data_IF_836692840384
#
_entry.id   IF_836692840384
#
_cell.length_a   1.000
_cell.length_b   1.000
_cell.length_c   1.000
_cell.angle_alpha   90.00
_cell.angle_beta   90.00
_cell.angle_gamma   90.00
#
_symmetry.space_group_name_H-M   'P 1'
#
loop_
_entity.id
_entity.type
_entity.pdbx_description
1 polymer ?
#
# COMPACT_ATOMS: atom_id res chain seq x y z
N UNK A 1 0.94 -23.02 3.86
CA UNK A 1 0.21 -22.10 4.02
C UNK A 1 -1.37 -22.31 4.76
N UNK A 2 -1.36 -23.22 5.09
CA UNK A 2 -2.79 -23.33 5.90
C UNK A 2 -2.50 -22.79 7.40
N UNK A 3 -1.12 -22.55 7.57
CA UNK A 3 -1.02 -22.15 9.77
C UNK A 3 -0.88 -20.67 9.23
N UNK A 4 -0.59 -20.19 8.15
CA UNK A 4 -0.15 -18.43 8.37
C UNK A 4 -1.85 -18.46 7.96
N UNK A 5 -2.67 -18.61 7.10
CA UNK A 5 -4.19 -18.30 7.07
C UNK A 5 -5.19 -18.34 8.21
N UNK A 6 -4.33 -19.29 9.13
CA UNK A 6 -5.23 -19.37 10.64
C UNK A 6 -4.74 -18.22 11.57
N UNK A 7 -3.38 -18.09 11.39
CA UNK A 7 -2.93 -16.55 12.35
C UNK A 7 -3.69 -15.26 11.96
N UNK A 8 -3.85 -15.28 10.55
CA UNK A 8 -3.80 -13.96 9.83
C UNK A 8 -5.91 -13.74 9.89
N UNK A 9 -6.53 -15.35 9.94
CA UNK A 9 -8.06 -15.67 10.04
C UNK A 9 -8.12 -15.38 11.82
N UNK A 10 -7.80 -15.78 12.52
CA UNK A 10 -7.50 -15.24 14.10
C UNK A 10 -7.39 -13.68 14.27
N UNK A 11 -6.10 -13.20 13.26
CA UNK A 11 -6.07 -12.18 14.00
C UNK A 11 -7.02 -10.86 13.26
N UNK A 12 -7.64 -10.71 12.06
CA UNK A 12 -8.75 -10.37 11.85
C UNK A 12 -10.22 -10.38 12.23
N UNK A 13 -10.07 -11.70 12.89
CA UNK A 13 -11.58 -12.04 13.69
C UNK A 13 -11.51 -10.88 14.94
N UNK A 14 -10.38 -11.09 15.18
CA UNK A 14 -9.89 -10.37 16.87
C UNK A 14 -10.35 -8.45 16.56
N UNK A 15 -9.52 -8.22 15.26
CA UNK A 15 -9.86 -6.57 15.01
C UNK A 15 -11.68 -6.52 14.72
N UNK A 16 -12.15 -7.14 13.87
CA UNK A 16 -13.76 -6.91 13.51
C UNK A 16 -14.45 -7.11 14.73
N UNK A 17 -14.10 -7.70 16.17
CA UNK A 17 -14.67 -8.19 17.10
C UNK A 17 -14.89 -6.74 18.51
N UNK A 18 -13.49 -6.14 17.95
CA UNK A 18 -12.82 -5.21 18.72
C UNK A 18 -13.82 -3.88 18.27
N UNK A 19 -14.05 -4.01 17.11
CA UNK A 19 -14.77 -2.89 16.43
C UNK A 19 -16.18 -2.83 16.68
N UNK A 20 -16.66 -4.40 16.28
CA UNK A 20 -18.42 -4.17 16.84
C UNK A 20 -18.70 -3.84 18.12
N UNK A 21 -17.79 -4.20 19.13
CA UNK A 21 -18.07 -4.40 20.71
C UNK A 21 -17.76 -3.16 20.77
N UNK A 22 -16.79 -2.01 20.36
CA UNK A 22 -16.38 -0.79 20.49
C UNK A 22 -18.11 0.24 20.92
N UNK A 23 -17.92 0.57 22.21
CA UNK A 23 -18.94 1.55 22.65
C UNK A 23 -18.50 2.48 22.43
N UNK A 24 -17.12 3.05 22.29
CA UNK A 24 -16.69 4.58 22.61
C UNK A 24 -17.33 5.15 21.06
N UNK A 25 -18.82 6.38 21.45
CA UNK A 25 -18.91 6.99 20.30
C UNK A 25 -18.56 8.32 20.17
N UNK A 26 -16.92 8.55 20.94
CA UNK A 26 -16.39 9.48 20.67
C UNK A 26 -15.29 9.20 20.02
N UNK A 27 -14.94 7.78 19.39
CA UNK A 27 -13.85 7.05 18.98
C UNK A 27 -13.86 7.34 17.06
N UNK A 28 -12.90 8.10 16.78
CA UNK A 28 -12.72 8.73 15.36
C UNK A 28 -13.02 6.82 14.55
N UNK A 29 -13.76 6.65 13.87
CA UNK A 29 -14.27 5.84 12.74
C UNK A 29 -13.14 5.54 11.77
N UNK A 30 -12.57 4.54 11.89
CA UNK A 30 -11.71 3.90 10.62
C UNK A 30 -12.38 3.15 9.43
N UNK A 31 -11.30 2.66 8.68
CA UNK A 31 -11.88 2.04 7.37
C UNK A 31 -12.59 0.47 8.07
N UNK A 32 -12.52 0.02 8.86
CA UNK A 32 -12.70 -1.15 9.22
C UNK A 32 -14.43 -0.76 9.95
N UNK A 33 -14.70 0.25 10.54
CA UNK A 33 -15.74 0.66 10.84
C UNK A 33 -17.18 1.14 9.57
N UNK A 34 -16.55 2.17 8.38
CA UNK A 34 -17.12 1.84 7.56
C UNK A 34 -17.35 1.00 6.67
N UNK A 35 -16.20 -0.20 7.02
CA UNK A 35 -16.83 -1.72 6.01
C UNK A 35 -18.15 -2.67 6.14
N UNK A 36 -17.91 -2.14 8.25
CA UNK A 36 -18.98 -2.63 8.89
C UNK A 36 -20.29 -2.26 8.63
N UNK A 37 -20.64 -0.86 8.35
CA UNK A 37 -21.69 0.24 8.30
C UNK A 37 -22.27 -0.60 7.10
N UNK A 38 -21.75 -1.40 5.99
CA UNK A 38 -22.03 -1.86 4.97
C UNK A 38 -22.96 -3.15 4.64
N UNK A 39 -22.73 -3.74 5.83
CA UNK A 39 -22.90 -5.25 6.53
C UNK A 39 -24.29 -5.47 6.70
N UNK A 40 -24.81 -6.52 5.67
CA UNK A 40 -26.16 -6.63 5.98
C UNK A 40 -26.88 -5.61 5.00
N UNK A 41 -26.08 -4.16 4.13
CA UNK A 41 -26.76 -3.03 3.77
C UNK A 41 -28.10 -3.94 2.86
N UNK A 42 -29.41 -4.01 1.97
CA UNK A 42 -30.07 -4.35 1.43
C UNK A 42 -30.16 -3.75 0.08
N UNK A 43 -29.29 -2.42 0.26
CA UNK A 43 -29.15 -1.30 -0.74
C UNK A 43 -28.34 -1.74 -1.80
N UNK A 44 -26.93 -3.09 -1.58
CA UNK A 44 -26.29 -3.42 -2.54
C UNK A 44 -26.78 -4.50 -3.05
N UNK A 45 -26.63 -4.65 -4.34
CA UNK A 45 -26.14 -5.59 -5.19
C UNK A 45 -25.55 -7.44 -4.81
N UNK A 46 -24.06 -6.49 -3.79
CA UNK A 46 -23.09 -7.47 -3.46
C UNK A 46 -23.68 -6.91 -1.74
N UNK A 47 -23.85 -8.18 -1.39
CA UNK A 47 -24.01 -8.58 0.50
C UNK A 47 -22.36 -8.20 0.66
N UNK A 48 -21.86 -7.72 1.52
CA UNK A 48 -20.96 -7.54 2.25
C UNK A 48 -21.03 -8.24 3.60
N UNK A 49 -19.80 -9.38 3.64
CA UNK A 49 -20.13 -10.60 4.82
C UNK A 49 -18.90 -9.88 5.38
N UNK A 50 -18.83 -10.61 6.56
CA UNK A 50 -17.53 -10.70 7.64
C UNK A 50 -16.24 -11.17 6.59
N UNK A 51 -16.53 -12.05 5.90
CA UNK A 51 -15.68 -12.93 5.35
C UNK A 51 -14.71 -11.98 4.11
N UNK A 52 -15.39 -11.37 3.21
CA UNK A 52 -15.29 -10.23 2.69
C UNK A 52 -14.21 -8.77 3.17
N UNK A 53 -14.79 -8.41 4.72
CA UNK A 53 -13.98 -7.74 4.95
C UNK A 53 -12.75 -7.99 5.35
N UNK A 54 -12.56 -9.35 6.10
CA UNK A 54 -11.12 -10.10 6.60
C UNK A 54 -10.56 -9.83 5.14
N UNK A 55 -11.06 -10.63 4.26
CA UNK A 55 -10.31 -10.46 2.68
C UNK A 55 -9.66 -9.27 2.43
N UNK A 56 -10.72 -7.99 2.16
CA UNK A 56 -10.28 -6.60 1.73
C UNK A 56 -8.86 -6.10 2.81
N UNK A 57 -9.40 -6.11 4.26
CA UNK A 57 -8.42 -6.19 5.10
C UNK A 57 -6.72 -6.70 5.06
N UNK A 58 -6.68 -7.90 4.51
CA UNK A 58 -5.56 -8.85 4.46
C UNK A 58 -4.70 -8.22 3.29
N UNK A 59 -5.66 -8.01 1.96
CA UNK A 59 -5.22 -7.00 0.67
C UNK A 59 -4.61 -6.23 0.65
N UNK A 60 -5.13 -5.08 1.65
CA UNK A 60 -5.10 -4.02 1.87
C UNK A 60 -3.62 -4.09 3.00
N UNK A 61 -3.40 -4.63 3.82
CA UNK A 61 -2.42 -4.83 4.26
C UNK A 61 -0.94 -5.31 3.58
N UNK A 62 -1.51 -6.88 3.07
CA UNK A 62 -0.31 -7.24 1.84
C UNK A 62 0.14 -5.79 1.02
N UNK A 63 -0.80 -5.15 0.54
CA UNK A 63 -0.21 -4.67 -0.90
C UNK A 63 -0.05 -2.90 0.10
N UNK A 64 0.24 -2.54 1.05
CA UNK A 64 0.89 -1.55 1.61
C UNK A 64 1.91 -1.51 2.41
N UNK A 65 2.24 -2.83 2.61
CA UNK A 65 2.72 -2.84 4.22
C UNK A 65 4.31 -3.62 3.30
N UNK A 66 4.46 -4.84 2.59
CA UNK A 66 5.77 -5.36 2.14
C UNK A 66 6.09 -4.70 0.53
N UNK A 67 5.57 -3.56 -0.35
CA UNK A 67 5.64 -2.91 -1.27
C UNK A 67 6.31 -1.54 -1.12
N UNK A 68 5.79 -0.70 0.08
CA UNK A 68 6.57 0.02 0.34
C UNK A 68 7.73 0.60 1.47
N UNK A 69 7.60 -1.16 2.19
CA UNK A 69 9.08 -0.89 3.04
C UNK A 69 10.38 -1.56 1.48
N UNK A 70 10.04 -2.63 1.08
CA UNK A 70 11.00 -3.10 0.14
C UNK A 70 11.36 -2.11 -0.96
N UNK A 71 10.43 -0.48 -0.97
CA UNK A 71 10.66 0.44 -1.92
C UNK A 71 11.88 1.42 -1.04
N UNK A 72 11.57 1.43 0.00
CA UNK A 72 12.44 2.53 0.69
C UNK A 72 14.05 1.79 1.10
N UNK A 73 13.68 0.26 0.84
CA UNK A 73 15.15 -0.27 1.48
C UNK A 73 16.07 -0.35 0.47
N UNK A 74 15.46 -0.49 -1.00
CA UNK A 74 16.29 -0.22 -2.41
C UNK A 74 16.89 0.62 -2.49
N UNK A 75 15.91 2.02 -2.13
CA UNK A 75 16.29 3.57 -2.45
C UNK A 75 17.76 4.05 -1.02
N UNK A 76 17.17 3.56 -0.05
CA UNK A 76 18.58 3.70 1.06
C UNK A 76 19.68 2.86 0.41
N UNK A 77 19.72 2.02 0.09
CA UNK A 77 20.50 0.51 -0.52
C UNK A 77 21.44 1.69 -1.68
N UNK A 78 20.85 1.91 -2.62
CA UNK A 78 21.13 2.82 -3.66
C UNK A 78 21.73 4.08 -3.19
N UNK A 79 21.21 4.75 -2.29
CA UNK A 79 21.69 6.36 -1.94
C UNK A 79 23.24 5.61 -0.99
N UNK A 80 23.30 4.61 -0.52
CA UNK A 80 24.74 4.49 0.39
C UNK A 80 25.08 3.73 -0.48
N UNK A 81 25.11 3.38 -1.71
CA UNK A 81 26.46 3.23 -2.92
C UNK A 81 26.49 3.89 -3.30
N UNK A 82 26.06 5.03 -3.68
CA UNK A 82 26.04 6.61 -4.51
C UNK A 82 26.40 7.96 -3.41
N UNK A 83 27.80 7.98 -2.67
CA UNK A 83 27.01 8.74 -1.68
C UNK A 83 27.42 10.26 -2.06
N UNK A 84 27.52 10.51 -3.63
CA UNK A 84 27.22 11.65 -4.53
C UNK A 84 26.40 12.02 -4.86
N UNK A 85 24.84 11.25 -4.93
CA UNK A 85 23.71 11.14 -4.96
C UNK A 85 23.01 11.63 -3.93
N UNK A 86 23.35 10.59 -2.48
CA UNK A 86 23.19 11.40 -1.16
C UNK A 86 23.22 12.42 -0.76
N UNK A 87 24.40 12.73 -1.14
CA UNK A 87 25.06 14.54 -0.89
C UNK A 87 24.24 15.71 -1.49
N UNK A 88 23.85 15.18 -2.72
CA UNK A 88 22.96 16.06 -3.46
C UNK A 88 21.22 16.34 -2.99
N UNK A 89 20.90 14.25 -2.66
CA UNK A 89 19.54 14.60 -1.95
C UNK A 89 19.58 15.43 -0.32
N UNK A 90 20.43 14.93 0.76
CA UNK A 90 20.55 16.10 1.58
C UNK A 90 20.90 17.05 1.29
N UNK A 91 21.50 17.70 0.42
CA UNK A 91 21.34 19.61 0.27
C UNK A 91 20.47 20.03 -0.07
N UNK A 92 19.43 19.24 -1.18
CA UNK A 92 18.24 19.73 -1.87
C UNK A 92 17.12 19.54 -0.44
N UNK A 93 17.02 19.07 0.27
CA UNK A 93 16.20 18.67 1.54
C UNK A 93 16.54 19.55 2.38
N UNK A 94 17.62 20.47 3.16
CA UNK A 94 18.55 21.14 3.72
C UNK A 94 18.07 22.69 2.68
N UNK A 95 18.14 23.11 1.87
CA UNK A 95 17.43 23.73 1.13
C UNK A 95 15.74 24.20 0.90
N UNK A 96 15.25 23.16 0.83
CA UNK A 96 13.44 23.16 0.03
C UNK A 96 12.74 23.16 1.67
N UNK A 97 13.60 22.41 2.69
CA UNK A 97 13.12 22.11 3.88
C UNK A 97 13.75 22.74 4.99
N UNK A 98 14.73 22.97 5.41
CA UNK A 98 16.03 23.45 6.32
C UNK A 98 15.83 22.17 7.20
N UNK A 99 16.67 22.82 7.93
CA UNK A 99 17.09 21.76 9.34
C UNK A 99 16.14 21.86 10.79
N UNK A 100 15.45 22.86 10.70
CA UNK A 100 14.80 22.58 12.07
C UNK A 100 13.43 22.57 11.59
N UNK A 101 13.06 21.85 10.71
CA UNK A 101 11.45 21.77 10.07
C UNK A 101 11.31 20.50 9.99
N UNK A 102 9.92 19.32 10.25
CA UNK A 102 9.36 18.36 10.07
C UNK A 102 9.05 18.42 8.24
N UNK A 103 9.35 17.10 7.45
CA UNK A 103 9.38 17.39 6.07
C UNK A 103 7.60 17.21 6.26
N UNK A 104 6.86 17.98 5.54
CA UNK A 104 5.55 17.94 4.89
C UNK A 104 5.17 17.39 3.41
N UNK A 105 3.98 17.06 3.10
CA UNK A 105 3.93 16.45 2.06
C UNK A 105 3.64 17.62 0.76
N UNK A 106 3.83 19.17 1.10
CA UNK A 106 3.90 20.31 0.90
C UNK A 106 5.14 20.14 0.08
N UNK A 107 6.16 19.73 0.06
CA UNK A 107 6.99 20.11 0.21
C UNK A 107 7.95 19.25 -1.25
N UNK A 108 6.98 18.00 -1.34
CA UNK A 108 7.36 17.01 -2.32
C UNK A 108 7.44 17.69 -3.74
N UNK A 109 6.94 18.78 -4.31
CA UNK A 109 6.88 18.85 -5.50
C UNK A 109 7.99 19.71 -5.78
N UNK A 110 8.42 20.16 -4.18
CA UNK A 110 10.11 20.95 -4.77
C UNK A 110 11.86 20.36 -4.66
N UNK A 111 11.09 18.74 -4.09
CA UNK A 111 12.36 18.03 -4.24
C UNK A 111 12.55 16.89 -5.15
N UNK A 112 12.93 17.70 -5.89
CA UNK A 112 12.91 16.95 -7.76
C UNK A 112 14.01 16.01 -7.31
N UNK A 113 15.36 16.45 -7.28
CA UNK A 113 16.28 15.43 -7.01
C UNK A 113 16.21 13.90 -6.54
N UNK A 114 15.33 14.46 -4.88
CA UNK A 114 14.57 13.25 -4.51
C UNK A 114 13.83 12.66 -5.41
N UNK A 115 12.94 12.79 -5.83
CA UNK A 115 11.45 12.33 -6.90
C UNK A 115 12.23 11.29 -8.07
N UNK A 116 13.52 11.99 -8.56
CA UNK A 116 14.09 11.32 -9.58
C UNK A 116 15.33 9.81 -8.79
N UNK A 117 15.66 10.38 -7.81
CA UNK A 117 16.26 9.26 -7.23
C UNK A 117 15.38 8.04 -6.96
N UNK A 118 13.91 8.37 -6.28
CA UNK A 118 12.75 7.43 -5.87
C UNK A 118 12.97 6.92 -7.27
N UNK A 119 12.05 7.73 -8.64
CA UNK A 119 11.85 6.72 -9.61
C UNK A 119 13.21 6.34 -10.24
N UNK A 120 14.37 6.42 -10.17
CA UNK A 120 15.49 5.47 -10.89
C UNK A 120 16.04 4.23 -9.83
N UNK A 121 15.49 3.94 -8.40
CA UNK A 121 15.64 2.90 -7.95
C UNK A 121 14.48 2.28 -7.87
N UNK A 122 13.10 2.41 -8.65
CA UNK A 122 11.90 1.87 -9.12
C UNK A 122 12.57 0.93 -9.94
N UNK A 123 12.94 1.46 -11.08
CA UNK A 123 13.77 1.66 -12.27
C UNK A 123 14.24 0.40 -12.50
N UNK A 124 15.28 0.57 -11.37
CA UNK A 124 16.25 -0.58 -11.10
C UNK A 124 16.30 -1.69 -10.35
N UNK A 125 15.21 -1.73 -9.23
CA UNK A 125 14.49 -2.35 -8.07
C UNK A 125 13.23 -2.63 -7.99
N UNK A 126 12.18 -2.57 -9.37
CA UNK A 126 10.91 -2.59 -9.43
C UNK A 126 10.48 -4.00 -7.92
N UNK A 127 9.23 -3.21 -8.11
CA UNK A 127 8.85 -4.01 -6.07
C UNK A 127 8.18 -5.50 -6.65
N UNK A 128 7.43 -5.09 -7.79
CA UNK A 128 7.00 -6.24 -8.30
C UNK A 128 6.77 -6.15 -10.35
N UNK A 129 8.24 -7.44 -10.29
CA UNK A 129 8.65 -6.85 -12.11
C UNK A 129 7.45 -8.11 -12.48
N UNK A 130 7.39 -9.30 -12.19
CA UNK A 130 5.97 -9.08 -12.92
C UNK A 130 4.52 -8.61 -12.84
N UNK A 131 4.49 -7.77 -12.31
CA UNK A 131 2.81 -7.40 -11.56
C UNK A 131 2.12 -8.86 -10.96
N UNK A 132 1.25 -8.50 -11.06
CA UNK A 132 -0.34 -9.59 -10.24
C UNK A 132 -0.43 -10.10 -11.78
N UNK A 133 -1.12 -11.28 -11.79
CA UNK A 133 -1.32 -12.02 -12.87
C UNK A 133 -2.68 -11.55 -12.78
N UNK A 134 -3.06 -11.16 -15.00
CA UNK A 134 -4.22 -11.03 -15.18
C UNK A 134 -4.67 -12.05 -16.18
N UNK A 135 -6.27 -12.37 -16.29
CA UNK A 135 -6.82 -12.92 -16.91
C UNK A 135 -8.03 -12.56 -17.94
N UNK A 136 -7.86 -13.14 -19.03
CA UNK A 136 -8.83 -12.18 -20.17
C UNK A 136 -10.25 -12.44 -19.82
N UNK A 137 -11.24 -11.66 -19.30
CA UNK A 137 -12.62 -11.94 -19.18
C UNK A 137 -13.29 -12.09 -20.41
N UNK A 138 -13.47 -12.11 -21.38
CA UNK A 138 -13.39 -12.76 -22.86
C UNK A 138 -12.54 -12.46 -23.21
N UNK A 139 -12.89 -13.59 -24.64
CA UNK A 139 -11.78 -14.27 -25.72
C UNK A 139 -11.52 -12.78 -26.09
N UNK A 140 -10.24 -12.56 -26.68
CA UNK A 140 -9.41 -11.45 -27.61
C UNK A 140 -8.54 -11.78 -28.29
N UNK A 141 -8.33 -10.82 -28.75
CA UNK A 141 -7.24 -10.93 -30.22
C UNK A 141 -5.72 -10.39 -29.54
N UNK A 142 -4.76 -10.24 -29.35
CA UNK A 142 -3.40 -9.68 -29.18
C UNK A 142 -2.63 -9.89 -30.13
N UNK A 143 -2.53 -8.49 -30.75
CA UNK A 143 -1.13 -9.08 -32.08
C UNK A 143 -1.24 -9.84 -33.08
N UNK A 144 -2.86 -10.19 -33.10
CA UNK A 144 -3.01 -11.53 -33.76
C UNK A 144 -3.27 -12.94 -32.94
N UNK A 145 -2.71 -12.83 -31.81
CA UNK A 145 -2.65 -14.16 -31.16
C UNK A 145 -4.32 -14.28 -30.20
N UNK A 146 -4.91 -15.43 -30.22
CA UNK A 146 -6.39 -15.58 -29.59
C UNK A 146 -5.53 -15.98 -28.58
N UNK A 147 -6.42 -15.03 -27.40
CA UNK A 147 -6.18 -15.52 -25.91
C UNK A 147 -8.00 -15.96 -25.12
N UNK A 148 -7.65 -17.26 -24.91
CA UNK A 148 -9.31 -17.68 -24.58
C UNK A 148 -9.37 -17.09 -23.40
#
# INVERSE_FOLDING_TARGET
>A
MKGVRKVFDAFFEKIIDEHIQSTDQERTKDFVDVMLGFMGSEESEYRIERSNIKAIILDKLAGAMDTKVTAIEWTISELLKHPQVMKKVQKELENVVGMEREVEESYLEKLEHLDMVVKETMRLHPVAPLLLPHAAIEDCNVNGFHIP
#
